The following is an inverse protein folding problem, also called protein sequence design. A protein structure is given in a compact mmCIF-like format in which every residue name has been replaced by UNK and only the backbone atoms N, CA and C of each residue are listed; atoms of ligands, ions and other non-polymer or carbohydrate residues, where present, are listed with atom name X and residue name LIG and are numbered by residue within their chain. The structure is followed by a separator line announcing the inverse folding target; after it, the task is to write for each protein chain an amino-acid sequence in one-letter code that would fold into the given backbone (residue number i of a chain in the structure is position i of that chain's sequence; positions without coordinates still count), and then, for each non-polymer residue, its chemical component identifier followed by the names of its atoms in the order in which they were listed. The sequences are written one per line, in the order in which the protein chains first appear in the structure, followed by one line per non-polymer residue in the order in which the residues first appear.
data_IF_253308832218
#
_entry.id   IF_253308832218
#
_cell.length_a   1.000
_cell.length_b   1.000
_cell.length_c   1.000
_cell.angle_alpha   90.00
_cell.angle_beta   90.00
_cell.angle_gamma   90.00
#
_symmetry.space_group_name_H-M   'P 1'
#
loop_
_entity.id
_entity.type
_entity.pdbx_description
1 polymer ?
#
# COMPACT_ATOMS: atom_id res chain seq x y z
N UNK A 1 8.11 -4.78 -14.44
CA UNK A 1 6.12 -4.36 -15.08
C UNK A 1 6.62 -3.17 -15.87
N UNK A 2 5.74 -3.09 -16.87
CA UNK A 2 5.92 -2.10 -17.78
C UNK A 2 4.73 -0.63 -17.28
N UNK A 3 4.17 -1.32 -16.24
CA UNK A 3 2.57 -0.38 -15.97
C UNK A 3 2.60 -0.89 -14.64
N UNK A 4 2.24 0.59 -13.85
CA UNK A 4 1.92 0.48 -12.01
C UNK A 4 0.89 0.89 -12.19
N UNK A 5 -0.10 0.31 -11.50
CA UNK A 5 -1.40 1.25 -11.65
C UNK A 5 -1.72 0.71 -9.80
N UNK A 6 -2.09 2.26 -9.47
CA UNK A 6 -3.02 2.25 -8.09
C UNK A 6 -4.14 1.94 -8.33
N UNK A 7 -5.04 0.75 -7.48
CA UNK A 7 -6.78 0.69 -7.41
C UNK A 7 -6.88 0.62 -5.69
N UNK A 8 -7.54 1.68 -6.14
CA UNK A 8 -8.34 1.45 -4.48
C UNK A 8 -9.77 0.80 -4.90
N UNK A 9 -10.24 -0.41 -3.61
CA UNK A 9 -11.62 -1.04 -3.68
C UNK A 9 -12.01 -1.03 -2.12
N UNK A 10 -13.54 -1.16 -2.10
CA UNK A 10 -14.00 -0.67 -0.48
C UNK A 10 -13.76 -2.30 -0.12
N UNK A 11 -13.33 -3.25 -0.66
CA UNK A 11 -12.77 -4.62 0.06
C UNK A 11 -11.59 -5.60 -0.61
N UNK A 12 -11.02 -6.14 -0.46
CA UNK A 12 -9.95 -7.02 -0.99
C UNK A 12 -10.59 -7.74 -2.25
N UNK A 13 -12.26 -8.64 -1.93
CA UNK A 13 -12.76 -9.22 -3.02
C UNK A 13 -12.95 -8.50 -4.03
N UNK A 14 -13.69 -7.41 -4.47
CA UNK A 14 -13.85 -6.15 -5.25
C UNK A 14 -12.72 -5.63 -5.93
N UNK A 15 -11.37 -5.49 -5.20
CA UNK A 15 -10.20 -5.41 -5.95
C UNK A 15 -9.48 -6.75 -6.61
N UNK A 16 -9.64 -8.09 -5.82
CA UNK A 16 -9.28 -9.05 -6.68
C UNK A 16 -10.15 -9.09 -8.21
N UNK A 17 -11.95 -9.00 -8.12
CA UNK A 17 -12.25 -9.06 -9.15
C UNK A 17 -12.16 -8.38 -10.09
N UNK A 18 -12.23 -7.37 -9.83
CA UNK A 18 -11.50 -6.36 -10.39
C UNK A 18 -10.25 -6.79 -11.73
N UNK A 19 -9.33 -6.52 -10.87
CA UNK A 19 -8.42 -7.50 -11.63
C UNK A 19 -8.32 -8.66 -12.34
N UNK A 20 -9.11 -9.41 -12.29
CA UNK A 20 -9.63 -10.70 -13.00
C UNK A 20 -10.51 -10.53 -14.11
N UNK A 21 -11.64 -9.72 -13.81
CA UNK A 21 -12.67 -9.71 -14.87
C UNK A 21 -12.14 -8.23 -15.99
N UNK A 22 -11.41 -7.53 -15.72
CA UNK A 22 -11.45 -6.51 -16.52
C UNK A 22 -9.93 -6.07 -16.72
N UNK A 23 -9.28 -6.28 -15.91
CA UNK A 23 -7.55 -5.83 -16.30
C UNK A 23 -6.75 -7.44 -16.58
N UNK A 24 -6.68 -8.13 -16.45
CA UNK A 24 -6.34 -9.81 -16.51
C UNK A 24 -7.13 -10.03 -18.25
N UNK A 25 -7.76 -9.70 -19.04
CA UNK A 25 -8.43 -10.57 -19.61
C UNK A 25 -8.11 -9.25 -20.98
N UNK A 26 -7.40 -8.09 -20.51
CA UNK A 26 -7.44 -7.37 -21.82
C UNK A 26 -5.90 -8.01 -22.51
N UNK A 27 -5.79 -8.32 -24.04
CA UNK A 27 -5.77 -9.17 -24.82
C UNK A 27 -3.61 -8.44 -24.57
N UNK A 28 -3.32 -7.07 -24.62
CA UNK A 28 -2.02 -6.62 -24.36
C UNK A 28 -1.59 -7.19 -23.00
N UNK A 29 -2.22 -7.55 -21.62
CA UNK A 29 -1.54 -8.17 -20.91
C UNK A 29 -1.23 -9.03 -20.61
N UNK A 30 0.46 -9.26 -20.44
CA UNK A 30 0.84 -10.96 -20.41
C UNK A 30 0.71 -11.29 -18.85
N UNK A 31 0.67 -10.51 -17.75
CA UNK A 31 0.88 -11.31 -16.35
C UNK A 31 0.19 -9.82 -15.77
N UNK A 32 -0.71 -10.24 -14.43
CA UNK A 32 -0.78 -9.03 -13.50
C UNK A 32 -0.04 -9.54 -12.07
N UNK A 33 0.28 -8.72 -11.19
CA UNK A 33 1.28 -8.68 -9.91
C UNK A 33 0.54 -7.71 -8.67
N UNK A 34 -0.13 -8.38 -7.85
CA UNK A 34 -0.84 -7.31 -7.29
C UNK A 34 -0.02 -7.64 -6.07
N UNK A 35 -0.07 -5.83 -5.21
CA UNK A 35 0.80 -5.66 -4.14
C UNK A 35 -0.30 -4.74 -3.13
N UNK A 36 -0.32 -5.17 -1.93
CA UNK A 36 -1.41 -4.67 -0.46
C UNK A 36 -0.50 -3.84 0.30
N UNK A 37 -1.11 -2.64 -0.12
CA UNK A 37 -0.64 -1.58 0.86
C UNK A 37 -1.17 -1.94 2.33
N UNK A 38 -0.18 -2.42 3.09
CA UNK A 38 -0.35 -2.95 4.35
C UNK A 38 -0.69 -1.60 5.65
N UNK A 39 0.33 -0.92 5.10
CA UNK A 39 0.86 0.44 6.32
C UNK A 39 1.11 1.13 5.18
N UNK A 40 1.24 2.51 5.36
CA UNK A 40 1.30 3.84 5.21
C UNK A 40 2.30 4.45 5.77
N UNK A 41 3.56 4.97 5.97
CA UNK A 41 4.66 5.03 7.06
C UNK A 41 4.80 6.61 6.35
N UNK A 42 4.55 7.27 5.24
CA UNK A 42 4.64 7.83 4.99
C UNK A 42 4.06 8.58 3.72
N UNK A 43 3.06 9.58 3.99
CA UNK A 43 2.02 10.29 2.74
C UNK A 43 2.44 11.48 2.41
N UNK A 44 2.43 12.11 0.66
CA UNK A 44 2.61 12.97 0.93
C UNK A 44 3.85 13.91 1.50
N UNK A 45 5.01 13.32 1.98
CA UNK A 45 5.99 13.77 2.49
C UNK A 45 5.98 13.93 4.48
N UNK A 46 4.27 13.93 4.75
CA UNK A 46 4.43 13.54 6.36
C UNK A 46 4.36 12.31 6.57
N UNK A 47 5.60 12.44 7.58
CA UNK A 47 5.57 10.73 8.15
C UNK A 47 4.33 10.34 9.23
N UNK A 48 3.50 8.98 9.17
CA UNK A 48 2.71 8.56 9.90
C UNK A 48 2.93 8.08 10.94
N UNK A 49 4.03 7.43 11.26
CA UNK A 49 4.91 6.84 12.33
C UNK A 49 5.25 8.57 13.63
N UNK A 50 4.28 7.76 14.76
CA UNK A 50 4.44 8.41 15.51
C UNK A 50 5.29 8.48 16.25
N UNK A 51 6.30 9.63 16.64
CA UNK A 51 7.96 9.73 16.97
C UNK A 51 7.67 9.23 18.24
N UNK A 52 8.36 8.21 18.56
CA UNK A 52 9.09 7.32 19.85
C UNK A 52 9.37 8.50 20.33
N UNK A 53 8.65 9.30 21.80
CA UNK A 53 9.51 10.29 22.32
C UNK A 53 10.44 9.21 22.99
N UNK A 54 11.89 9.98 23.18
CA UNK A 54 12.77 8.47 24.14
C UNK A 54 12.12 9.01 25.39
N UNK A 55 11.99 7.89 25.81
CA UNK A 55 12.06 8.35 27.67
C UNK A 55 13.41 7.91 27.82
N UNK A 56 14.28 9.21 27.86
CA UNK A 56 15.42 9.04 28.90
C UNK A 56 14.98 9.81 29.99
N UNK A 57 14.97 8.73 30.99
CA UNK A 57 14.62 9.08 32.50
C UNK A 57 15.82 9.74 33.06
N UNK A 58 15.14 11.24 33.62
CA UNK A 58 16.42 11.66 34.16
C UNK A 58 17.32 10.99 35.33
N UNK A 59 17.83 10.32 35.33
CA UNK A 59 18.85 9.79 36.70
C UNK A 59 19.59 10.79 36.84
N UNK A 60 18.78 11.57 38.39
CA UNK A 60 19.58 12.18 39.15
C UNK A 60 20.41 12.01 40.31
N UNK A 61 21.96 12.36 40.31
CA UNK A 61 22.51 12.16 41.47
C UNK A 61 22.32 12.42 43.20
#
# INVERSE_FOLDING_TARGET
YDFLIILEGKTLKEASRFVSEKLSPIEPVLSTATHFILKKYKDHGTILAPQKKAERVLVMP
#
